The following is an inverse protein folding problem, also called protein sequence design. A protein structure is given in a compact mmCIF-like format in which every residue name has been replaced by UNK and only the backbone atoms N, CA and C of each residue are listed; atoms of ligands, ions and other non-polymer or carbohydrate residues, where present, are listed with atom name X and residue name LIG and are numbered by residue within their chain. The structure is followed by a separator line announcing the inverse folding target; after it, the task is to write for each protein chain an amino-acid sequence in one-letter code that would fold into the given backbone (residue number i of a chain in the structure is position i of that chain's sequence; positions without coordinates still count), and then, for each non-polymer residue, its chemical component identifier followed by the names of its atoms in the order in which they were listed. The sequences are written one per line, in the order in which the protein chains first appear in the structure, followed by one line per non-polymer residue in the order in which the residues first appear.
data_IF_995061791584
#
_entry.id   IF_995061791584
#
_cell.length_a   1.000
_cell.length_b   1.000
_cell.length_c   1.000
_cell.angle_alpha   90.00
_cell.angle_beta   90.00
_cell.angle_gamma   90.00
#
_symmetry.space_group_name_H-M   'P 1'
#
loop_
_entity.id
_entity.type
_entity.pdbx_description
1 polymer ?
#
# COMPACT_ATOMS: atom_id res chain seq x y z
N UNK A 1 -11.66 -3.29 11.24
CA UNK A 1 -11.88 -2.24 9.80
C UNK A 1 -13.48 -1.99 9.91
N UNK A 2 -13.56 -0.49 10.50
CA UNK A 2 -14.79 -0.14 11.06
C UNK A 2 -15.24 0.93 9.44
N UNK A 3 -16.09 0.34 9.37
CA UNK A 3 -17.47 1.47 8.37
C UNK A 3 -16.37 2.30 7.69
N UNK A 4 -16.68 2.51 5.92
CA UNK A 4 -16.88 3.73 5.00
C UNK A 4 -17.65 4.45 5.59
N UNK A 5 -17.94 4.73 6.55
CA UNK A 5 -18.78 6.47 7.27
C UNK A 5 -17.89 7.36 7.30
N UNK A 6 -17.96 7.84 5.76
CA UNK A 6 -17.58 9.35 5.49
C UNK A 6 -18.82 10.22 6.21
N UNK A 7 -18.21 10.25 7.65
CA UNK A 7 -18.76 11.10 8.36
C UNK A 7 -19.12 12.59 7.97
N UNK A 8 -19.85 13.31 7.54
CA UNK A 8 -20.54 14.86 7.91
C UNK A 8 -20.89 15.12 9.44
N UNK A 9 -19.84 15.60 9.82
CA UNK A 9 -19.85 16.62 10.84
C UNK A 9 -19.08 17.54 11.11
N UNK A 10 -19.83 19.11 11.02
CA UNK A 10 -19.60 20.04 11.64
C UNK A 10 -18.97 20.88 10.05
N UNK A 11 -19.60 21.57 8.77
CA UNK A 11 -19.07 22.79 8.91
C UNK A 11 -20.49 23.36 8.17
N UNK A 12 -20.10 24.87 8.82
CA UNK A 12 -21.56 25.68 8.93
C UNK A 12 -22.44 25.92 7.67
N UNK A 13 -23.27 26.40 7.62
CA UNK A 13 -23.84 27.29 7.03
C UNK A 13 -23.61 28.27 6.26
N UNK A 14 -23.20 27.85 4.84
CA UNK A 14 -23.22 29.12 4.16
C UNK A 14 -24.47 28.67 2.70
N UNK A 15 -25.47 28.76 2.54
CA UNK A 15 -26.29 29.20 1.59
C UNK A 15 -25.28 30.59 0.66
N UNK A 16 -24.94 30.16 -0.76
CA UNK A 16 -25.40 30.70 -1.85
C UNK A 16 -25.47 29.77 -3.19
N UNK A 17 -26.36 30.64 -3.75
CA UNK A 17 -26.96 30.58 -5.37
C UNK A 17 -26.83 29.41 -6.06
N UNK A 18 -27.70 29.01 -6.39
CA UNK A 18 -27.78 27.96 -7.92
C UNK A 18 -26.94 28.40 -9.40
N UNK A 19 -26.46 28.37 -9.96
CA UNK A 19 -25.96 28.15 -11.38
C UNK A 19 -25.78 27.06 -12.00
N UNK A 20 -27.12 26.49 -12.79
CA UNK A 20 -27.33 25.55 -13.96
C UNK A 20 -26.24 25.42 -15.00
N UNK A 21 -25.28 24.08 -14.97
CA UNK A 21 -24.71 23.55 -16.18
C UNK A 21 -25.27 21.81 -16.25
N UNK A 22 -25.42 21.57 -17.31
CA UNK A 22 -25.56 20.03 -18.48
C UNK A 22 -25.85 19.03 -17.70
N UNK A 23 -26.71 18.22 -18.46
CA UNK A 23 -27.29 17.49 -18.83
C UNK A 23 -26.07 16.15 -18.74
N UNK A 24 -25.86 15.60 -18.16
CA UNK A 24 -24.75 14.64 -17.67
C UNK A 24 -25.69 13.35 -17.29
N UNK A 25 -25.95 12.16 -17.62
CA UNK A 25 -27.13 10.86 -17.02
C UNK A 25 -25.87 10.38 -15.47
N UNK A 26 -26.32 11.16 -14.40
CA UNK A 26 -25.42 10.48 -13.37
C UNK A 26 -26.52 9.84 -12.57
N UNK A 27 -26.31 8.36 -12.48
CA UNK A 27 -27.20 7.67 -12.10
C UNK A 27 -27.61 7.95 -10.46
N UNK A 28 -29.08 7.40 -10.02
CA UNK A 28 -29.23 7.99 -8.97
C UNK A 28 -28.40 7.69 -7.86
N UNK A 29 -27.35 7.57 -7.71
CA UNK A 29 -25.82 6.81 -6.69
C UNK A 29 -25.19 7.58 -6.58
N UNK A 30 -24.67 8.55 -7.93
CA UNK A 30 -23.70 9.78 -7.46
C UNK A 30 -24.03 10.92 -6.93
N UNK A 31 -24.80 11.33 -6.89
CA UNK A 31 -25.59 12.36 -5.69
C UNK A 31 -24.54 12.42 -4.72
N UNK A 32 -23.45 13.48 -4.49
CA UNK A 32 -23.21 13.66 -2.71
C UNK A 32 -22.09 12.61 -3.10
N UNK A 33 -21.26 12.29 -3.71
CA UNK A 33 -19.87 12.46 -3.61
C UNK A 33 -18.59 12.73 -3.80
N UNK A 34 -17.76 14.04 -2.51
CA UNK A 34 -16.71 14.57 -3.34
C UNK A 34 -15.90 14.58 -4.20
N UNK A 35 -15.26 15.46 -4.28
CA UNK A 35 -14.42 15.37 -6.28
C UNK A 35 -13.17 14.77 -5.78
N UNK A 36 -12.78 15.72 -4.20
CA UNK A 36 -11.70 14.68 -3.73
C UNK A 36 -11.66 13.40 -3.54
N UNK A 37 -12.51 12.92 -3.14
CA UNK A 37 -12.41 11.09 -3.21
C UNK A 37 -12.78 10.18 -4.48
N UNK A 38 -13.21 11.44 -5.71
CA UNK A 38 -13.29 10.50 -6.87
C UNK A 38 -11.60 10.36 -7.68
N UNK A 39 -11.27 11.40 -7.53
CA UNK A 39 -9.95 12.00 -7.64
C UNK A 39 -8.63 10.98 -6.68
N UNK A 40 -8.75 10.59 -5.73
CA UNK A 40 -8.29 9.73 -5.19
C UNK A 40 -8.65 8.27 -5.18
N UNK A 41 -9.50 8.03 -5.71
CA UNK A 41 -10.00 6.54 -5.85
C UNK A 41 -9.23 6.11 -7.08
N UNK A 42 -9.39 6.75 -8.07
CA UNK A 42 -8.74 7.23 -9.41
C UNK A 42 -7.15 7.27 -9.45
N UNK A 43 -6.68 7.89 -8.83
CA UNK A 43 -5.29 7.89 -8.02
C UNK A 43 -4.80 6.49 -7.85
N UNK A 44 -5.67 5.78 -6.94
CA UNK A 44 -5.15 4.70 -6.72
C UNK A 44 -6.05 3.64 -7.27
N UNK A 45 -6.12 3.59 -8.79
CA UNK A 45 -7.17 2.85 -9.44
C UNK A 45 -8.20 2.03 -9.22
N UNK A 46 -8.94 2.79 -7.88
CA UNK A 46 -9.71 1.79 -7.19
C UNK A 46 -11.25 2.39 -7.94
N UNK A 47 -11.56 3.35 -8.55
CA UNK A 47 -12.52 3.92 -9.38
C UNK A 47 -13.24 3.03 -9.92
N UNK A 48 -12.60 2.11 -11.17
CA UNK A 48 -13.08 1.65 -12.32
C UNK A 48 -13.72 -0.38 -11.11
N UNK A 49 -13.61 -0.66 -10.16
CA UNK A 49 -14.05 -2.12 -9.09
C UNK A 49 -15.07 -0.99 -8.18
N UNK A 50 -15.01 0.27 -7.77
CA UNK A 50 -15.92 0.69 -7.23
C UNK A 50 -17.33 1.03 -8.24
N UNK A 51 -17.28 1.72 -9.48
CA UNK A 51 -18.57 1.77 -10.32
C UNK A 51 -18.81 0.77 -10.38
N UNK A 52 -18.59 -0.60 -10.32
CA UNK A 52 -19.12 -2.05 -10.48
C UNK A 52 -19.68 -2.83 -8.64
N UNK A 53 -19.68 -2.04 -8.15
CA UNK A 53 -20.16 -2.22 -7.16
C UNK A 53 -21.89 -1.77 -6.95
N UNK A 54 -22.67 -2.42 -6.20
CA UNK A 54 -24.22 -2.06 -6.37
C UNK A 54 -24.74 -0.49 -6.00
N UNK A 55 -24.17 -0.21 -4.77
CA UNK A 55 -24.18 1.07 -4.38
C UNK A 55 -22.76 1.94 -4.84
N UNK A 56 -22.39 1.89 -5.94
CA UNK A 56 -20.89 2.67 -6.20
C UNK A 56 -20.32 2.80 -4.68
N UNK A 57 -19.74 4.10 -4.79
CA UNK A 57 -18.95 4.74 -3.31
C UNK A 57 -19.77 4.39 -2.35
N UNK A 58 -21.12 4.18 -2.03
CA UNK A 58 -21.98 4.34 -0.95
C UNK A 58 -21.90 2.87 -0.08
N UNK A 59 -21.72 1.58 -1.34
CA UNK A 59 -21.35 0.89 -0.54
C UNK A 59 -20.95 0.05 0.60
N UNK A 60 -21.41 -0.59 1.32
CA UNK A 60 -21.37 -0.99 2.70
C UNK A 60 -19.93 -2.06 2.38
N UNK A 61 -19.10 -2.12 3.52
CA UNK A 61 -17.89 -3.15 3.40
C UNK A 61 -17.66 -3.78 4.80
N UNK A 62 -17.52 -5.15 5.24
CA UNK A 62 -17.29 -5.81 6.11
C UNK A 62 -18.26 -6.69 6.88
N UNK A 63 -18.17 -6.99 7.48
CA UNK A 63 -19.35 -8.04 8.57
C UNK A 63 -20.84 -7.17 7.99
N UNK A 64 -21.80 -7.78 7.25
CA UNK A 64 -22.85 -7.13 6.74
C UNK A 64 -22.95 -6.60 5.31
N UNK A 65 -22.03 -6.72 4.94
CA UNK A 65 -21.56 -5.77 3.41
C UNK A 65 -20.86 -6.53 2.74
N UNK A 66 -19.98 -6.48 1.13
CA UNK A 66 -19.76 -7.14 0.36
C UNK A 66 -18.24 -6.90 0.68
N UNK A 67 -17.64 -8.18 0.53
CA UNK A 67 -16.12 -8.50 0.86
C UNK A 67 -15.15 -8.28 -0.64
N UNK A 68 -14.16 -7.56 0.05
CA UNK A 68 -13.24 -7.14 -1.00
C UNK A 68 -11.79 -7.59 -1.48
N UNK A 69 -11.58 -7.65 -2.20
CA UNK A 69 -10.07 -8.97 -2.78
C UNK A 69 -9.14 -8.04 -1.26
N UNK A 70 -8.06 -8.64 -1.52
CA UNK A 70 -6.81 -7.93 -0.87
C UNK A 70 -6.44 -7.02 -1.60
N UNK A 71 -6.58 -7.02 -2.45
CA UNK A 71 -5.84 -6.12 -3.20
C UNK A 71 -7.00 -4.54 -3.76
N UNK A 72 -8.32 -4.98 -3.82
CA UNK A 72 -9.22 -4.04 -3.91
C UNK A 72 -8.82 -3.30 -2.51
N UNK A 73 -8.64 -4.27 -1.03
CA UNK A 73 -9.03 -2.92 0.09
C UNK A 73 -7.04 -2.49 -0.01
N UNK A 74 -5.89 -2.61 -0.83
CA UNK A 74 -4.99 -2.12 -0.45
C UNK A 74 -5.43 -0.77 -1.25
N UNK A 75 -6.05 -1.08 -2.59
CA UNK A 75 -6.06 0.43 -3.33
C UNK A 75 -7.04 1.09 -2.33
N UNK A 76 -7.77 0.76 -1.94
CA UNK A 76 -8.53 1.67 -0.93
C UNK A 76 -8.11 1.78 0.25
N UNK A 77 -7.30 1.19 0.85
CA UNK A 77 -6.44 1.88 1.56
C UNK A 77 -5.01 2.79 1.38
N UNK A 78 -4.79 2.86 0.05
CA UNK A 78 -4.27 3.78 -0.70
C UNK A 78 -4.92 5.44 -1.29
N UNK A 79 -6.21 4.83 -1.40
CA UNK A 79 -6.88 6.25 -1.88
C UNK A 79 -7.16 7.04 -0.75
N UNK A 80 -7.18 6.32 0.49
CA UNK A 80 -7.61 7.01 1.68
C UNK A 80 -6.46 7.64 2.09
N UNK A 81 -5.19 7.07 1.96
CA UNK A 81 -3.80 7.75 2.43
C UNK A 81 -3.34 8.64 1.79
N UNK A 82 -4.15 8.72 0.36
CA UNK A 82 -3.77 10.04 -0.82
C UNK A 82 -4.86 11.10 -0.76
N UNK A 83 -6.23 10.72 -0.26
CA UNK A 83 -7.34 11.82 0.23
C UNK A 83 -6.75 12.63 1.25
N UNK A 84 -6.20 12.56 2.24
CA UNK A 84 -5.99 12.90 3.60
C UNK A 84 -4.64 14.23 2.97
N UNK A 85 -4.25 13.76 1.91
CA UNK A 85 -3.44 14.60 1.72
C UNK A 85 -2.19 15.31 3.10
N UNK A 86 -1.42 13.78 3.58
CA UNK A 86 -0.24 14.19 4.40
C UNK A 86 1.12 14.75 4.03
N UNK A 87 1.73 15.42 5.02
CA UNK A 87 2.91 15.69 4.44
C UNK A 87 4.07 14.92 4.62
N UNK A 88 3.46 13.57 5.44
CA UNK A 88 4.44 12.21 5.61
C UNK A 88 3.50 10.94 4.85
N UNK A 89 4.15 10.59 4.01
CA UNK A 89 3.34 9.15 3.88
C UNK A 89 4.01 7.92 3.28
N UNK A 90 3.58 7.16 5.04
CA UNK A 90 4.49 5.89 5.20
C UNK A 90 3.59 4.27 4.56
N UNK A 91 3.99 3.58 3.21
CA UNK A 91 3.77 2.65 2.71
C UNK A 91 4.45 1.49 3.19
N UNK A 92 3.68 0.15 4.01
CA UNK A 92 4.09 -1.05 4.39
C UNK A 92 4.00 -1.71 3.51
N UNK A 93 4.64 -2.28 2.33
CA UNK A 93 4.29 -3.12 1.66
C UNK A 93 2.83 -3.22 0.50
N UNK A 94 2.58 -1.64 0.31
CA UNK A 94 0.96 -1.31 -0.02
C UNK A 94 0.69 -1.47 -1.29
N UNK A 95 1.76 -2.01 -2.24
CA UNK A 95 1.24 -2.68 -3.94
C UNK A 95 1.69 -4.29 -4.17
N UNK A 96 1.83 -4.93 -2.71
CA UNK A 96 2.08 -6.36 -2.48
C UNK A 96 1.02 -7.06 -3.36
N UNK A 97 -0.30 -6.76 -3.04
CA UNK A 97 -1.61 -7.47 -3.38
C UNK A 97 -2.13 -7.01 -4.96
N UNK A 98 -1.21 -5.98 -5.28
CA UNK A 98 -1.83 -5.52 -6.86
C UNK A 98 -1.07 -6.32 -7.72
N UNK A 99 -1.93 -6.37 -9.00
CA UNK A 99 -1.44 -6.98 -10.31
C UNK A 99 -0.40 -5.67 -10.84
N UNK A 100 0.51 -6.27 -11.98
CA UNK A 100 1.72 -5.28 -12.42
C UNK A 100 0.90 -4.24 -12.92
N UNK A 101 -0.33 -4.33 -13.79
CA UNK A 101 -0.76 -2.97 -14.50
C UNK A 101 -1.63 -1.83 -13.48
N UNK A 102 -2.03 -2.38 -12.46
CA UNK A 102 -2.73 -1.97 -11.20
C UNK A 102 -1.79 -0.73 -10.26
N UNK A 103 -0.83 -1.77 -10.16
CA UNK A 103 0.77 -1.41 -9.62
C UNK A 103 1.27 -0.38 -10.06
N UNK A 104 1.71 -0.36 -11.58
CA UNK A 104 1.79 0.63 -12.36
C UNK A 104 1.45 2.00 -12.74
N UNK A 105 -0.08 1.54 -12.76
CA UNK A 105 -0.60 3.00 -12.59
C UNK A 105 -0.68 3.87 -11.30
N UNK A 106 -1.17 2.62 -10.11
CA UNK A 106 -1.06 3.51 -8.73
C UNK A 106 0.59 4.27 -8.45
N UNK A 107 1.58 3.90 -8.67
CA UNK A 107 2.69 4.22 -9.32
C UNK A 107 3.27 5.60 -9.78
N UNK A 108 2.73 5.19 -11.00
CA UNK A 108 2.57 6.98 -12.08
C UNK A 108 1.76 8.00 -11.60
N UNK A 109 0.57 7.19 -10.52
CA UNK A 109 -0.37 8.43 -10.16
C UNK A 109 0.68 9.05 -8.44
N UNK A 110 0.73 8.22 -7.77
CA UNK A 110 1.68 8.59 -6.79
C UNK A 110 3.15 9.28 -7.27
N UNK A 111 3.68 9.43 -8.25
CA UNK A 111 5.06 9.99 -8.20
C UNK A 111 4.68 11.12 -8.69
N UNK A 112 3.39 11.40 -9.55
CA UNK A 112 2.43 12.60 -9.98
C UNK A 112 2.40 13.68 -9.23
N UNK A 113 2.17 12.71 -7.99
CA UNK A 113 1.40 13.58 -6.70
C UNK A 113 2.57 14.08 -5.98
N UNK A 114 3.66 13.47 -5.51
CA UNK A 114 4.84 13.94 -4.92
C UNK A 114 5.24 14.65 -5.84
N UNK A 115 5.65 15.10 -7.09
CA UNK A 115 5.91 16.47 -8.12
C UNK A 115 5.03 17.46 -8.07
N UNK A 116 3.46 17.73 -7.59
CA UNK A 116 2.87 18.28 -7.84
C UNK A 116 3.09 19.41 -6.27
N UNK A 117 3.09 18.28 -5.11
CA UNK A 117 3.24 18.98 -3.80
C UNK A 117 4.17 18.80 -2.97
N UNK A 118 4.81 19.14 -1.96
CA UNK A 118 5.74 18.53 -1.26
C UNK A 118 5.14 17.55 -0.43
N UNK A 119 6.07 16.62 -0.04
CA UNK A 119 5.18 15.39 0.40
C UNK A 119 6.18 14.59 0.43
N UNK A 120 6.63 13.73 2.00
CA UNK A 120 7.86 12.81 1.92
C UNK A 120 7.02 11.99 1.97
N UNK A 121 7.68 10.74 0.99
CA UNK A 121 7.33 9.67 1.17
C UNK A 121 8.27 8.45 1.92
N UNK A 122 7.46 7.23 2.38
CA UNK A 122 8.88 6.59 2.83
C UNK A 122 8.22 5.29 2.59
N UNK A 123 8.46 4.61 1.66
CA UNK A 123 7.90 2.94 1.59
C UNK A 123 8.68 1.86 1.96
N UNK A 124 8.41 0.91 2.86
CA UNK A 124 9.06 -0.54 2.90
C UNK A 124 8.61 -1.09 1.85
N UNK A 125 9.04 -1.98 1.04
CA UNK A 125 8.59 -2.97 -0.32
C UNK A 125 9.64 -4.41 -0.08
N UNK A 126 9.06 -5.56 -0.06
CA UNK A 126 9.68 -6.69 -0.50
C UNK A 126 10.35 -6.82 -2.32
N UNK A 127 9.67 -5.86 -2.86
CA UNK A 127 9.82 -5.75 -4.39
C UNK A 127 10.62 -4.26 -4.97
N UNK A 128 11.33 -5.22 -5.03
CA UNK A 128 12.53 -3.55 -5.15
C UNK A 128 12.46 -3.12 -6.75
N UNK A 129 11.55 -3.25 -7.53
CA UNK A 129 11.15 -2.45 -8.42
C UNK A 129 10.74 -0.72 -8.24
N UNK A 130 9.95 -1.33 -7.31
CA UNK A 130 8.70 -0.42 -6.61
C UNK A 130 9.68 0.55 -5.43
N UNK A 131 10.71 0.24 -5.40
CA UNK A 131 11.51 1.13 -4.96
C UNK A 131 12.70 1.89 -5.23
N UNK A 132 12.86 1.41 -6.52
CA UNK A 132 14.08 2.16 -7.61
C UNK A 132 13.69 3.24 -8.27
N UNK A 133 12.37 3.82 -7.53
CA UNK A 133 12.02 5.50 -8.07
C UNK A 133 12.31 6.65 -6.94
N UNK A 134 12.85 5.89 -5.43
CA UNK A 134 13.18 6.39 -4.37
C UNK A 134 14.34 7.97 -5.15
N UNK A 135 14.08 9.22 -4.13
CA UNK A 135 15.64 9.86 -4.17
C UNK A 135 16.46 9.20 -3.52
N UNK A 136 16.36 8.16 -2.28
CA UNK A 136 16.88 7.44 -1.51
C UNK A 136 16.91 6.47 -0.84
N UNK A 137 17.19 5.08 -0.97
CA UNK A 137 16.86 3.73 -0.66
C UNK A 137 17.90 3.74 0.65
N UNK A 138 16.88 2.80 1.89
CA UNK A 138 18.08 2.49 2.71
C UNK A 138 17.54 0.91 2.90
N UNK A 139 19.00 0.47 2.83
CA UNK A 139 19.31 -0.96 2.78
C UNK A 139 19.55 -1.19 4.42
N UNK A 140 18.70 -2.51 4.38
CA UNK A 140 19.06 -2.99 6.05
C UNK A 140 19.19 -4.00 6.01
N UNK A 141 20.23 -5.00 6.92
CA UNK A 141 20.57 -6.10 7.17
C UNK A 141 20.91 -6.31 8.83
N UNK A 142 20.06 -7.41 9.19
CA UNK A 142 20.06 -7.46 11.09
C UNK A 142 19.42 -6.10 11.70
N UNK A 143 19.02 -5.55 11.22
CA UNK A 143 18.69 -3.88 12.16
C UNK A 143 19.46 -3.00 12.32
N UNK A 144 20.65 -3.07 11.36
CA UNK A 144 21.27 -1.54 10.98
C UNK A 144 21.66 -1.23 9.86
N UNK A 145 21.52 -0.37 9.76
CA UNK A 145 21.65 0.46 8.04
C UNK A 145 23.30 0.02 7.61
N UNK A 146 23.00 -1.41 6.26
CA UNK A 146 24.25 -2.04 5.47
C UNK A 146 24.07 -0.65 4.41
N UNK A 147 23.70 -0.08 3.68
CA UNK A 147 23.92 0.47 2.02
C UNK A 147 22.78 1.73 2.53
N UNK A 148 22.98 2.61 1.72
CA UNK A 148 22.07 4.07 1.56
C UNK A 148 22.56 4.49 0.35
N UNK A 149 22.01 5.12 -0.59
CA UNK A 149 21.84 5.80 -1.50
C UNK A 149 20.89 5.55 -2.66
N UNK A 150 21.08 6.33 -3.63
CA UNK A 150 19.96 6.18 -4.82
C UNK A 150 20.39 4.71 -5.49
N UNK A 151 18.53 4.63 -6.53
CA UNK A 151 19.39 2.83 -7.42
C UNK A 151 20.57 3.37 -8.11
N UNK A 152 21.35 4.19 -8.65
CA UNK A 152 21.67 4.28 -9.48
C UNK A 152 23.26 4.23 -8.90
N UNK A 153 23.55 4.62 -7.85
CA UNK A 153 24.56 4.54 -7.08
C UNK A 153 24.92 3.05 -6.41
N UNK A 154 23.60 2.56 -5.81
CA UNK A 154 23.89 1.66 -5.22
C UNK A 154 23.98 0.15 -6.09
N UNK A 155 23.32 -0.03 -7.32
CA UNK A 155 23.00 -0.70 -8.34
C UNK A 155 24.97 -0.39 -8.91
N UNK A 156 25.72 0.18 -8.92
CA UNK A 156 27.09 0.87 -9.12
C UNK A 156 28.39 0.57 -8.37
N UNK A 157 27.88 0.01 -6.82
CA UNK A 157 28.38 -0.09 -5.88
C UNK A 157 28.35 -2.31 -5.87
N UNK A 158 27.70 -2.54 -6.48
CA UNK A 158 27.04 -4.24 -6.51
C UNK A 158 27.40 -4.85 -4.99
N UNK A 159 26.73 -3.90 -4.03
CA UNK A 159 27.23 -4.75 -2.66
C UNK A 159 25.26 -5.11 -2.42
N UNK A 160 24.87 -5.14 -1.19
CA UNK A 160 23.11 -5.77 -0.79
C UNK A 160 22.89 -5.37 -1.47
N UNK A 161 22.35 -4.40 -1.70
CA UNK A 161 21.08 -3.98 -3.12
C UNK A 161 21.12 -4.65 -4.21
N UNK A 162 22.33 -4.32 -4.63
CA UNK A 162 22.48 -5.36 -6.28
C UNK A 162 22.41 -6.69 -5.88
N UNK A 163 22.97 -7.28 -4.71
CA UNK A 163 22.61 -8.96 -4.77
C UNK A 163 21.13 -9.31 -4.98
N UNK A 164 20.36 -8.22 -3.73
CA UNK A 164 18.96 -8.57 -3.92
C UNK A 164 18.09 -8.01 -4.67
N UNK A 165 18.59 -7.29 -5.53
CA UNK A 165 17.87 -6.80 -7.03
C UNK A 165 17.82 -7.75 -8.38
N UNK A 166 19.41 -8.18 -8.12
CA UNK A 166 19.40 -8.99 -9.22
C UNK A 166 18.90 -10.62 -8.91
N UNK A 167 18.72 -10.76 -7.62
CA UNK A 167 18.79 -12.54 -7.13
C UNK A 167 16.15 -12.27 -7.53
N UNK A 168 15.58 -11.15 -7.18
CA UNK A 168 14.85 -11.18 -7.32
C UNK A 168 14.26 -10.55 -9.46
N UNK A 169 15.40 -10.13 -10.17
CA UNK A 169 15.29 -10.16 -11.60
C UNK A 169 15.26 -11.52 -12.15
N UNK A 170 16.32 -12.50 -11.35
CA UNK A 170 16.55 -13.82 -11.84
C UNK A 170 15.08 -14.32 -11.54
N UNK A 171 14.62 -14.55 -10.44
CA UNK A 171 13.20 -15.11 -9.92
C UNK A 171 12.27 -15.02 -10.99
N UNK A 172 11.71 -13.56 -11.49
CA UNK A 172 11.08 -13.32 -12.07
C UNK A 172 11.20 -13.79 -13.70
N UNK A 173 12.21 -14.12 -14.14
CA UNK A 173 12.40 -14.71 -15.66
C UNK A 173 13.12 -16.22 -15.67
N UNK A 174 12.55 -17.00 -14.55
CA UNK A 174 12.74 -18.41 -14.56
C UNK A 174 11.33 -18.74 -14.43
N UNK A 175 10.23 -17.79 -13.86
CA UNK A 175 8.75 -18.43 -13.76
C UNK A 175 7.98 -18.49 -15.66
N UNK A 176 8.65 -18.01 -16.75
CA UNK A 176 8.86 -17.79 -18.04
C UNK A 176 8.72 -18.76 -18.76
N UNK A 177 9.85 -20.00 -18.33
CA UNK A 177 10.37 -20.70 -18.88
C UNK A 177 10.26 -22.45 -18.30
N UNK A 178 9.08 -22.24 -18.91
CA UNK A 178 8.67 -23.58 -18.61
C UNK A 178 7.99 -24.42 -19.55
N UNK A 179 8.56 -24.89 -20.48
CA UNK A 179 8.12 -25.58 -21.70
C UNK A 179 9.41 -26.84 -22.07
N UNK A 180 8.93 -28.03 -21.97
CA UNK A 180 9.93 -28.99 -22.54
C UNK A 180 11.19 -29.47 -21.68
N UNK A 181 11.10 -30.23 -21.11
CA UNK A 181 11.59 -31.35 -21.09
C UNK A 181 11.70 -32.39 -19.99
N UNK A 182 11.47 -33.52 -19.72
CA UNK A 182 10.90 -34.63 -19.32
C UNK A 182 12.32 -35.56 -18.18
N UNK A 183 11.73 -36.42 -17.20
CA UNK A 183 12.20 -36.86 -16.12
C UNK A 183 14.08 -36.55 -15.83
N UNK A 184 13.63 -36.21 -14.54
CA UNK A 184 14.63 -37.06 -13.38
C UNK A 184 13.94 -36.49 -12.01
N UNK A 185 14.27 -37.86 -10.89
CA UNK A 185 13.96 -37.24 -9.36
C UNK A 185 14.35 -35.80 -8.68
N UNK A 186 13.52 -35.51 -7.80
CA UNK A 186 13.48 -34.42 -7.14
C UNK A 186 14.25 -34.00 -6.27
N UNK A 187 15.50 -33.29 -6.66
CA UNK A 187 16.75 -32.52 -6.18
C UNK A 187 16.07 -31.54 -5.44
N UNK A 188 16.67 -31.38 -4.04
CA UNK A 188 15.74 -30.78 -2.74
C UNK A 188 15.55 -29.67 -3.01
N UNK A 189 14.55 -28.88 -3.23
CA UNK A 189 14.63 -27.33 -2.84
C UNK A 189 15.28 -26.90 -1.58
N UNK A 190 16.46 -26.32 -1.83
CA UNK A 190 16.48 -25.65 -0.80
C UNK A 190 16.54 -24.18 -1.39
N UNK A 191 15.43 -24.17 -0.51
CA UNK A 191 14.95 -22.82 -0.27
C UNK A 191 15.62 -22.15 1.40
N UNK A 192 16.81 -21.13 1.18
CA UNK A 192 16.88 -20.33 2.80
C UNK A 192 15.22 -20.07 3.29
N UNK A 193 15.02 -20.43 4.31
CA UNK A 193 13.62 -20.09 5.27
C UNK A 193 12.85 -18.99 5.25
N UNK A 194 12.24 -18.54 4.43
CA UNK A 194 11.61 -17.13 4.76
C UNK A 194 10.69 -16.94 5.70
N UNK A 195 10.80 -17.90 6.40
CA UNK A 195 10.23 -17.79 8.10
C UNK A 195 11.13 -17.02 9.27
N UNK A 196 12.19 -16.92 8.84
CA UNK A 196 13.59 -16.25 9.48
C UNK A 196 12.74 -14.52 9.29
N UNK A 197 12.15 -14.04 8.21
CA UNK A 197 11.73 -12.70 8.19
C UNK A 197 10.88 -12.10 8.79
N UNK A 198 9.73 -13.49 8.85
CA UNK A 198 8.37 -13.20 9.53
C UNK A 198 8.86 -13.21 10.97
N UNK A 199 9.65 -13.73 11.64
CA UNK A 199 10.20 -13.65 12.86
C UNK A 199 11.06 -12.15 13.46
N UNK A 200 12.08 -11.82 12.54
CA UNK A 200 12.82 -10.83 12.66
C UNK A 200 12.05 -9.45 12.58
N UNK A 201 11.14 -9.46 12.47
CA UNK A 201 10.32 -8.33 12.20
C UNK A 201 9.08 -7.40 13.60
N UNK A 202 9.43 -8.78 14.70
CA UNK A 202 8.40 -8.42 15.55
C UNK A 202 9.44 -7.70 16.92
N UNK A 203 11.09 -7.68 17.13
CA UNK A 203 11.51 -6.97 17.96
C UNK A 203 11.89 -5.71 17.89
N UNK A 204 11.58 -5.08 16.09
CA UNK A 204 11.53 -3.82 15.77
C UNK A 204 10.58 -3.26 15.98
N UNK A 205 9.61 -3.85 15.56
CA UNK A 205 8.52 -3.20 15.90
C UNK A 205 7.92 -2.79 17.24
N UNK A 206 8.25 -3.82 18.00
CA UNK A 206 8.55 -3.80 19.64
C UNK A 206 9.07 -2.81 20.42
N UNK A 207 9.86 -2.08 19.43
CA UNK A 207 10.90 -0.98 20.12
C UNK A 207 10.25 -0.02 19.45
N UNK A 208 10.06 0.18 18.00
CA UNK A 208 9.67 1.17 17.74
C UNK A 208 7.94 1.66 18.80
N UNK A 209 7.47 0.26 18.92
CA UNK A 209 5.67 0.87 19.97
C UNK A 209 6.40 1.53 20.97
N UNK A 210 6.96 0.88 21.67
CA UNK A 210 7.78 1.39 23.24
C UNK A 210 8.32 2.47 23.33
N UNK A 211 8.87 2.91 22.31
CA UNK A 211 9.93 4.83 22.21
C UNK A 211 8.29 5.72 21.37
N UNK A 212 7.30 5.19 20.86
CA UNK A 212 5.65 5.67 20.32
C UNK A 212 5.18 6.03 21.52
N UNK A 213 5.21 4.80 22.46
CA UNK A 213 4.52 4.68 23.59
C UNK A 213 5.36 5.67 24.89
N UNK A 214 6.29 5.84 24.68
CA UNK A 214 7.23 6.82 25.59
C UNK A 214 6.88 8.39 25.13
N UNK A 215 6.71 8.51 24.06
CA UNK A 215 6.51 9.73 23.81
C UNK A 215 5.19 10.49 23.95
N UNK A 216 4.18 9.53 23.76
CA UNK A 216 2.33 9.40 23.79
C UNK A 216 2.62 9.34 25.46
N UNK A 217 2.48 9.85 26.10
CA UNK A 217 2.55 9.78 28.01
C UNK A 217 0.48 9.03 28.13
N UNK A 218 1.34 7.98 29.02
CA UNK A 218 0.70 6.71 29.02
C UNK A 218 -1.18 7.36 29.41
N UNK A 219 -1.83 6.35 28.44
CA UNK A 219 -3.25 6.10 29.18
C UNK A 219 -3.77 4.65 28.67
N UNK A 220 -4.21 3.92 29.75
CA UNK A 220 -4.19 2.83 29.73
C UNK A 220 -5.33 2.15 28.46
N UNK A 221 -4.80 1.28 27.60
CA UNK A 221 -5.53 0.39 26.49
C UNK A 221 -5.46 -0.76 26.67
N UNK A 222 -6.12 -1.15 27.82
CA UNK A 222 -6.62 -2.74 28.09
C UNK A 222 -7.23 -3.72 26.81
N UNK A 223 -5.90 -4.34 26.14
CA UNK A 223 -6.93 -5.40 24.53
C UNK A 223 -6.33 -6.41 25.17
N UNK A 224 -7.61 -7.12 25.94
CA UNK A 224 -7.40 -8.36 26.15
C UNK A 224 -7.00 -9.65 25.83
N UNK A 225 -6.01 -10.55 26.34
CA UNK A 225 -5.08 -11.33 25.51
C UNK A 225 -6.31 -12.67 25.60
N UNK A 226 -7.18 -13.45 25.09
CA UNK A 226 -8.09 -14.79 24.96
C UNK A 226 -6.84 -15.74 24.39
N UNK A 227 -6.36 -15.60 25.80
CA UNK A 227 -5.35 -17.57 26.02
C UNK A 227 -5.97 -18.17 25.58
N UNK A 228 -6.05 -18.72 24.82
CA UNK A 228 -6.15 -20.52 23.67
C UNK A 228 -5.22 -21.22 24.70
N UNK A 229 -5.63 -22.12 25.65
CA UNK A 229 -5.00 -22.87 26.07
C UNK A 229 -5.22 -24.38 25.84
N UNK A 230 -4.51 -25.46 26.07
CA UNK A 230 -3.65 -26.64 25.30
C UNK A 230 -4.06 -26.98 23.72
#
# INVERSE_FOLDING_TARGET
ISNISLGAEDNKESEDEAQDNDDRSEGPHEAHVPESIKLAAESANAAPFIQKLPEGYHTQLGEGGISLSGGQQQRIAIARAIEKKPALLLLDEAFANLDAKAEASVLGALKSLVQARPQTVVTVAHQLSTIAWSDQIVCMEHGTVAEIGSHKELMAQKGLYFQLYEQQRNSCEVAGKEEDDDEDEPDTLNLPDLKMYRALTLPVLRRARSDVLALCGGDDMSLGEKRTSL
#
